data_IF_779404426563
#
_entry.id   IF_779404426563
#
_cell.length_a   1.000
_cell.length_b   1.000
_cell.length_c   1.000
_cell.angle_alpha   90.00
_cell.angle_beta   90.00
_cell.angle_gamma   90.00
#
_symmetry.space_group_name_H-M   'P 1'
#
loop_
_entity.id
_entity.type
_entity.pdbx_description
1 polymer ?
#
# COMPACT_ATOMS: atom_id res chain seq x y z
N UNK A 1 -2.12 4.20 16.66
CA UNK A 1 -2.07 2.33 16.60
C UNK A 1 -1.17 2.37 15.77
N UNK A 2 -0.27 1.18 16.02
CA UNK A 2 1.41 1.40 15.30
C UNK A 2 1.14 0.17 14.58
N UNK A 3 1.47 0.28 13.22
CA UNK A 3 1.49 -0.57 12.18
C UNK A 3 2.65 -0.78 11.49
N UNK A 4 2.92 -2.18 10.50
CA UNK A 4 4.03 -2.40 10.14
C UNK A 4 3.66 -2.62 8.25
N UNK A 5 4.01 -2.03 7.38
CA UNK A 5 3.63 -2.43 5.90
C UNK A 5 5.00 -3.44 5.71
N UNK A 6 4.49 -4.63 5.01
CA UNK A 6 5.57 -5.73 4.83
C UNK A 6 5.01 -5.74 3.25
N UNK A 7 6.25 -5.91 2.48
CA UNK A 7 5.95 -6.48 1.18
C UNK A 7 6.12 -7.69 0.12
N UNK A 8 4.83 -8.53 0.94
CA UNK A 8 5.20 -9.63 0.56
C UNK A 8 5.17 -9.82 -0.88
N UNK A 9 4.85 -11.51 -1.61
CA UNK A 9 5.04 -11.28 -3.15
C UNK A 9 3.87 -10.60 -3.74
N UNK A 10 3.28 -11.29 -2.99
CA UNK A 10 1.54 -11.06 -4.25
C UNK A 10 0.83 -10.13 -3.47
N UNK A 11 1.31 -9.76 -2.19
CA UNK A 11 0.69 -9.20 -1.04
C UNK A 11 1.49 -7.56 -0.40
N UNK A 12 0.61 -7.34 -0.05
CA UNK A 12 0.88 -5.93 1.23
C UNK A 12 0.40 -6.50 1.91
N UNK A 13 0.94 -6.54 3.27
CA UNK A 13 0.49 -6.62 4.43
C UNK A 13 0.96 -5.80 5.10
N UNK A 14 -0.64 -5.74 5.79
CA UNK A 14 -0.92 -4.24 7.11
C UNK A 14 -0.53 -5.15 8.24
N UNK A 15 0.41 -5.01 9.70
CA UNK A 15 0.19 -5.97 10.68
C UNK A 15 0.07 -5.16 11.61
N UNK A 16 -0.68 -4.82 12.82
CA UNK A 16 -1.29 -4.49 14.19
C UNK A 16 -1.44 -5.35 14.91
N UNK A 17 -1.68 -5.01 16.33
CA UNK A 17 -1.11 -5.86 17.35
C UNK A 17 -3.40 -6.14 17.23
N UNK A 18 -4.32 -5.86 16.38
CA UNK A 18 -5.59 -6.12 16.26
C UNK A 18 -5.40 -7.70 14.84
N UNK A 19 -4.18 -7.50 14.75
CA UNK A 19 -3.45 -8.82 13.62
C UNK A 19 -3.30 -8.12 12.16
N UNK A 20 -3.08 -9.14 11.31
CA UNK A 20 -2.61 -9.10 9.92
C UNK A 20 -3.87 -8.71 9.05
N UNK A 21 -3.96 -7.59 8.44
CA UNK A 21 -4.39 -7.16 6.86
C UNK A 21 -3.81 -7.78 5.72
N UNK A 22 -4.50 -8.30 4.68
CA UNK A 22 -3.67 -8.30 3.62
C UNK A 22 -4.14 -7.63 2.33
N UNK A 23 -3.26 -6.69 1.67
CA UNK A 23 -4.14 -6.20 0.49
C UNK A 23 -3.03 -7.20 -0.70
N UNK A 24 -4.14 -7.64 -1.48
CA UNK A 24 -3.85 -8.18 -2.56
C UNK A 24 -2.99 -7.03 -3.76
N UNK A 25 -2.15 -7.04 -4.36
CA UNK A 25 -1.52 -6.54 -5.08
C UNK A 25 -2.35 -5.76 -6.76
N UNK A 26 -2.70 -7.39 -7.19
CA UNK A 26 -3.19 -6.87 -8.07
C UNK A 26 -4.61 -6.78 -7.79
N UNK A 27 -5.27 -6.32 -6.83
CA UNK A 27 -6.56 -5.79 -6.52
C UNK A 27 -6.46 -4.13 -6.43
N UNK A 28 -5.03 -3.91 -6.24
CA UNK A 28 -4.75 -2.11 -5.83
C UNK A 28 -4.70 -1.56 -7.26
N UNK A 29 -6.23 -0.69 -7.58
CA UNK A 29 -6.16 -0.07 -8.68
C UNK A 29 -5.41 1.13 -8.57
N UNK A 30 -5.17 2.28 -7.44
CA UNK A 30 -4.61 3.40 -7.58
C UNK A 30 -3.84 3.90 -5.87
N UNK A 31 -3.13 3.78 -5.89
CA UNK A 31 -2.44 4.44 -4.87
C UNK A 31 -2.23 5.89 -4.69
N UNK A 32 -3.21 6.96 -3.31
CA UNK A 32 -3.16 8.46 -3.49
C UNK A 32 -2.82 8.65 -2.16
N UNK A 33 -2.09 9.35 -2.05
CA UNK A 33 -1.73 10.72 -0.99
C UNK A 33 -2.97 11.71 -0.91
N UNK A 34 -3.45 11.03 0.15
CA UNK A 34 -5.38 12.11 0.80
C UNK A 34 -4.94 12.76 1.70
N UNK A 35 -5.19 14.22 1.60
CA UNK A 35 -4.64 15.20 2.89
C UNK A 35 -3.22 15.22 3.19
N UNK A 36 -2.91 15.59 4.61
CA UNK A 36 -1.41 15.71 5.00
C UNK A 36 -0.94 14.65 5.79
N UNK A 37 -1.92 13.28 5.66
CA UNK A 37 -1.33 12.22 6.58
C UNK A 37 -1.60 11.15 6.08
N UNK A 38 -2.32 10.76 4.90
CA UNK A 38 -3.36 9.69 4.58
C UNK A 38 -2.54 9.23 3.12
N UNK A 39 -2.34 7.89 3.14
CA UNK A 39 -1.83 7.15 2.01
C UNK A 39 -3.57 6.27 1.53
N UNK A 40 -4.46 6.44 0.64
CA UNK A 40 -5.54 5.63 0.18
C UNK A 40 -4.44 4.56 -0.76
N UNK A 41 -5.22 3.22 -0.74
CA UNK A 41 -4.87 2.14 -1.56
C UNK A 41 -6.51 2.04 -2.02
N UNK A 42 -6.65 2.33 -3.42
CA UNK A 42 -7.95 2.21 -3.89
C UNK A 42 -8.03 0.66 -4.62
N UNK A 43 -9.35 -0.13 -4.40
CA UNK A 43 -9.46 -1.85 -4.35
C UNK A 43 -10.52 -1.89 -5.71
N UNK A 44 -11.10 -0.40 -5.79
CA UNK A 44 -12.19 -0.45 -6.96
C UNK A 44 -13.37 -0.88 -6.65
N UNK A 45 -14.32 -0.96 -7.15
CA UNK A 45 -16.06 -1.19 -6.77
C UNK A 45 -16.00 -3.02 -7.02
N UNK A 46 -16.46 -3.81 -6.02
CA UNK A 46 -17.09 -3.86 -5.00
C UNK A 46 -16.24 -3.66 -3.52
N UNK A 47 -15.13 -3.49 -3.85
CA UNK A 47 -13.90 -3.32 -2.57
C UNK A 47 -14.02 -2.46 -2.15
N UNK A 48 -13.75 -2.46 -0.67
CA UNK A 48 -13.92 -1.04 0.04
C UNK A 48 -11.99 -0.78 0.03
N UNK A 49 -11.78 0.75 -0.33
CA UNK A 49 -10.66 1.71 0.16
C UNK A 49 -10.04 1.17 1.20
N UNK A 50 -8.26 1.13 1.76
CA UNK A 50 -7.82 1.41 2.33
C UNK A 50 -7.32 2.32 2.82
N UNK A 51 -7.53 3.20 3.83
CA UNK A 51 -6.79 4.05 4.34
C UNK A 51 -5.81 3.92 5.67
N UNK A 52 -4.24 4.18 5.31
CA UNK A 52 -3.53 4.30 6.28
C UNK A 52 -2.88 5.42 6.42
N UNK A 53 -2.67 6.29 8.07
CA UNK A 53 -1.98 7.23 8.51
C UNK A 53 -0.17 6.77 8.53
N UNK A 54 -0.10 7.19 7.59
CA UNK A 54 1.75 7.11 7.25
C UNK A 54 2.72 7.78 8.77
N UNK A 55 2.07 8.36 9.59
CA UNK A 55 2.48 8.94 10.98
C UNK A 55 2.65 7.44 11.79
N UNK A 56 1.43 6.39 12.02
CA UNK A 56 1.13 5.61 12.48
C UNK A 56 1.89 4.28 12.20
N UNK A 57 2.84 4.48 11.14
CA UNK A 57 3.57 3.42 10.47
C UNK A 57 5.09 3.42 11.10
N UNK A 58 5.46 2.20 11.79
CA UNK A 58 6.49 2.04 12.17
C UNK A 58 7.97 1.39 11.56
N UNK A 59 7.24 0.29 10.26
CA UNK A 59 8.07 -0.09 9.65
C UNK A 59 7.49 -0.55 8.61
N UNK A 60 8.12 -0.20 7.13
CA UNK A 60 9.36 1.05 7.23
C UNK A 60 8.89 2.48 7.88
N UNK A 61 9.55 3.12 8.03
CA UNK A 61 9.42 4.48 8.89
C UNK A 61 9.03 5.71 7.21
N UNK A 62 8.79 6.46 7.47
CA UNK A 62 8.23 7.50 6.19
C UNK A 62 8.30 8.87 6.56
N UNK A 63 8.99 9.33 5.54
CA UNK A 63 9.16 10.68 6.08
C UNK A 63 7.60 11.66 5.95
N UNK A 64 6.91 11.32 5.10
CA UNK A 64 5.69 11.90 4.29
C UNK A 64 4.22 10.87 4.06
N UNK A 65 3.29 10.96 3.52
CA UNK A 65 2.09 10.43 3.27
C UNK A 65 2.53 10.59 1.62
N UNK A 66 3.50 11.18 1.17
CA UNK A 66 4.28 10.95 -0.31
C UNK A 66 4.97 9.70 -0.61
N UNK A 67 5.60 10.31 0.17
CA UNK A 67 7.05 9.25 0.40
C UNK A 67 6.51 7.98 0.37
N UNK A 68 5.17 7.55 1.62
CA UNK A 68 4.65 6.39 1.68
C UNK A 68 4.23 5.80 -0.12
N UNK A 69 3.42 6.78 0.07
CA UNK A 69 2.55 6.57 -1.89
C UNK A 69 3.99 6.32 -3.07
N UNK A 70 4.40 6.87 -2.67
CA UNK A 70 5.58 6.28 -3.76
C UNK A 70 6.02 4.84 -3.49
N UNK A 71 6.52 4.85 -2.41
CA UNK A 71 7.23 3.28 -1.89
C UNK A 71 6.25 2.13 -2.09
N UNK A 72 4.78 2.91 -1.67
CA UNK A 72 3.90 1.63 -1.93
C UNK A 72 3.40 1.47 -3.44
N UNK A 73 3.72 2.29 -4.37
CA UNK A 73 3.47 2.73 -5.66
C UNK A 73 5.04 1.44 -6.73
N UNK A 74 5.82 1.73 -6.05
CA UNK A 74 7.05 0.63 -6.82
C UNK A 74 6.42 -0.80 -5.69
N UNK A 75 6.31 -1.03 -5.05
CA UNK A 75 5.98 -2.49 -4.32
C UNK A 75 4.79 -2.92 -5.21
N UNK A 76 3.78 -2.14 -5.70
CA UNK A 76 2.72 -2.58 -6.62
C UNK A 76 3.04 -3.10 -8.09
N UNK A 77 4.42 -2.40 -8.78
CA UNK A 77 4.83 -1.79 -10.17
C UNK A 77 5.72 -2.79 -10.25
N UNK A 78 6.31 -4.18 -9.57
CA UNK A 78 6.89 -5.20 -9.31
C UNK A 78 6.23 -6.25 -10.10
N UNK A 79 4.92 -6.24 -10.96
CA UNK A 79 4.26 -7.04 -11.52
C UNK A 79 3.59 -6.67 -12.66
N UNK A 80 4.26 -5.47 -13.49
CA UNK A 80 4.11 -5.51 -15.29
C UNK A 80 5.02 -6.51 -15.74
N UNK A 81 4.39 -7.89 -15.93
CA UNK A 81 5.35 -8.57 -17.26
C UNK A 81 5.84 -7.57 -17.95
N UNK A 82 6.83 -7.34 -18.52
CA UNK A 82 7.48 -7.03 -19.99
C UNK A 82 6.08 -7.13 -20.69
N UNK A 83 5.74 -5.92 -21.44
CA UNK A 83 4.81 -5.98 -22.60
C UNK A 83 5.56 -7.27 -23.37
N UNK A 84 4.70 -8.27 -24.26
CA UNK A 84 5.51 -9.13 -25.13
C UNK A 84 6.02 -8.81 -26.01
N UNK A 85 7.45 -9.44 -26.17
CA UNK A 85 8.26 -9.01 -27.31
C UNK A 85 7.35 -8.44 -28.46
N UNK A 86 7.31 -7.77 -29.56
CA UNK A 86 6.72 -7.73 -30.41
C UNK A 86 7.32 -8.18 -31.49
#
# INVERSE_FOLDING_TARGET
MSYRLINDIDFVRIQSEAGDKFVRKAAVQEVLAIGTLFVKLDLGYPLRDIYVNYTEVTSPSFASNIDMRDTLLNWLNYYTPPPPAR
#
